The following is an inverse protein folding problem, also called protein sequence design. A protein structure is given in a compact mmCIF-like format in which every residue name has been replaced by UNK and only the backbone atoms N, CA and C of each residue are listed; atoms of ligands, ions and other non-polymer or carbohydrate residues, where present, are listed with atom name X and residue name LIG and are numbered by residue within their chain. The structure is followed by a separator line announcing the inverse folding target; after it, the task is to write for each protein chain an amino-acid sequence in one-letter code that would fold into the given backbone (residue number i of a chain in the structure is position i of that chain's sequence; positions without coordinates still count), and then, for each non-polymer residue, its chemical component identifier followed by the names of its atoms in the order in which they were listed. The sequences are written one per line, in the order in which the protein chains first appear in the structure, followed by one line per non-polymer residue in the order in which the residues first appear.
data_IF_837773535126
#
_entry.id   IF_837773535126
#
_cell.length_a   1.000
_cell.length_b   1.000
_cell.length_c   1.000
_cell.angle_alpha   90.00
_cell.angle_beta   90.00
_cell.angle_gamma   90.00
#
_symmetry.space_group_name_H-M   'P 1'
#
loop_
_entity.id
_entity.type
_entity.pdbx_description
1 polymer ?
#
# COMPACT_ATOMS: atom_id res chain seq x y z
N UNK A 1 55.37 37.17 41.01
CA UNK A 1 55.36 36.00 40.26
C UNK A 1 56.15 35.74 39.28
N UNK A 2 56.57 34.49 39.36
CA UNK A 2 57.64 33.98 38.75
C UNK A 2 57.08 33.69 37.03
N UNK A 3 57.73 34.46 36.23
CA UNK A 3 57.47 33.73 34.63
C UNK A 3 57.19 32.74 34.39
N UNK A 4 57.99 31.45 34.90
CA UNK A 4 57.25 30.18 34.71
C UNK A 4 55.85 30.00 35.28
N UNK A 5 55.19 30.19 36.41
CA UNK A 5 54.12 30.34 37.18
C UNK A 5 52.81 30.72 35.73
N UNK A 6 53.03 31.69 35.39
CA UNK A 6 52.33 32.32 34.55
C UNK A 6 52.39 32.21 33.12
N UNK A 7 53.34 30.91 32.81
CA UNK A 7 53.50 30.27 31.71
C UNK A 7 52.76 29.53 31.41
N UNK A 8 52.40 28.43 33.34
CA UNK A 8 51.87 27.10 33.01
C UNK A 8 50.40 27.87 33.32
N UNK A 9 50.02 28.68 34.11
CA UNK A 9 48.57 29.43 34.26
C UNK A 9 48.05 29.43 32.82
N UNK A 10 48.57 30.07 31.66
CA UNK A 10 48.75 30.21 30.36
C UNK A 10 48.32 29.08 29.48
N UNK A 11 49.35 28.24 29.82
CA UNK A 11 49.13 26.63 29.10
C UNK A 11 47.77 25.99 29.93
N UNK A 12 47.47 25.92 31.03
CA UNK A 12 46.33 25.18 31.77
C UNK A 12 44.90 25.84 30.80
N UNK A 13 44.82 27.41 30.85
CA UNK A 13 43.98 27.95 30.30
C UNK A 13 43.52 27.32 28.82
N UNK A 14 44.75 27.18 28.04
CA UNK A 14 44.69 27.03 27.15
C UNK A 14 44.01 25.69 26.73
N UNK A 15 44.54 24.37 27.44
CA UNK A 15 44.57 22.76 27.71
C UNK A 15 42.62 23.07 28.14
N UNK A 16 42.10 23.66 28.94
CA UNK A 16 40.83 23.69 29.53
C UNK A 16 39.73 24.33 28.45
N UNK A 17 40.44 24.82 27.25
CA UNK A 17 39.50 25.64 26.43
C UNK A 17 39.84 25.08 24.98
N UNK A 18 40.55 24.16 24.97
CA UNK A 18 40.66 22.92 23.77
C UNK A 18 39.42 21.83 24.37
N UNK A 19 39.89 21.16 25.47
CA UNK A 19 38.78 20.23 26.11
C UNK A 19 37.68 21.07 26.33
N UNK A 20 37.14 21.98 26.70
CA UNK A 20 35.89 22.48 26.63
C UNK A 20 34.92 22.29 24.69
N UNK A 21 35.99 22.94 23.94
CA UNK A 21 35.48 22.73 22.73
C UNK A 21 35.44 20.97 22.10
N UNK A 22 36.45 20.49 22.82
CA UNK A 22 36.69 18.99 22.17
C UNK A 22 34.91 18.52 22.72
N UNK A 23 34.94 18.64 24.11
CA UNK A 23 33.30 18.17 24.93
C UNK A 23 32.27 18.97 24.04
N UNK A 24 32.20 19.83 23.76
CA UNK A 24 30.81 20.77 22.45
C UNK A 24 31.06 19.89 21.22
N UNK A 25 31.94 19.77 20.56
CA UNK A 25 32.17 18.50 19.12
C UNK A 25 31.42 17.49 19.41
N UNK A 26 32.02 16.52 20.62
CA UNK A 26 31.13 15.53 20.35
C UNK A 26 30.17 15.36 21.56
N UNK A 27 29.63 16.20 21.73
CA UNK A 27 27.76 16.40 21.96
C UNK A 27 27.12 17.03 20.96
N UNK A 28 27.45 17.77 19.68
CA UNK A 28 27.16 17.93 18.33
C UNK A 28 27.61 16.83 17.46
N UNK A 29 28.24 15.81 17.36
CA UNK A 29 28.15 14.78 16.85
C UNK A 29 27.72 13.67 16.80
N UNK A 30 27.15 13.68 18.86
CA UNK A 30 26.05 12.41 18.95
C UNK A 30 25.10 12.84 18.48
N UNK A 31 24.63 14.55 18.90
CA UNK A 31 23.17 14.85 18.64
C UNK A 31 22.79 14.91 16.52
N UNK A 32 23.64 14.63 16.41
CA UNK A 32 23.72 14.64 14.36
C UNK A 32 23.23 13.20 14.05
N UNK A 33 24.26 12.27 15.23
CA UNK A 33 23.77 11.23 15.26
C UNK A 33 22.71 10.42 15.62
N UNK A 34 22.00 10.79 16.68
CA UNK A 34 20.70 10.64 16.51
C UNK A 34 19.61 11.11 15.77
N UNK A 35 20.05 12.27 15.06
CA UNK A 35 19.01 13.19 14.64
C UNK A 35 19.31 12.11 13.18
N UNK A 36 20.19 11.59 12.75
CA UNK A 36 20.70 10.52 11.33
C UNK A 36 19.73 9.72 11.84
N UNK A 37 20.11 9.08 12.60
CA UNK A 37 19.19 7.38 12.68
C UNK A 37 17.66 7.87 12.54
N UNK A 38 16.86 8.95 13.40
CA UNK A 38 15.68 8.89 13.43
C UNK A 38 15.34 9.09 11.79
N UNK A 39 15.91 10.23 10.86
CA UNK A 39 15.64 10.77 9.74
C UNK A 39 15.71 9.22 8.99
N UNK A 40 16.74 8.57 8.90
CA UNK A 40 16.54 6.78 8.22
C UNK A 40 15.33 6.18 8.68
N UNK A 41 15.24 6.03 10.00
CA UNK A 41 14.09 5.36 10.34
C UNK A 41 12.86 5.77 9.44
N UNK A 42 12.40 6.91 9.97
CA UNK A 42 11.33 7.71 9.33
C UNK A 42 11.13 7.46 7.73
N UNK A 43 12.28 7.82 6.86
CA UNK A 43 12.38 7.66 5.70
C UNK A 43 11.76 5.82 5.47
N UNK A 44 12.28 4.99 6.52
CA UNK A 44 12.34 3.37 5.76
C UNK A 44 10.56 3.27 6.58
N UNK A 45 10.10 3.68 7.99
CA UNK A 45 8.98 3.68 7.68
C UNK A 45 7.92 4.55 6.88
N UNK A 46 7.97 5.60 6.21
CA UNK A 46 7.08 5.71 5.10
C UNK A 46 7.38 4.98 4.04
N UNK A 47 8.60 4.75 3.58
CA UNK A 47 8.65 3.53 2.25
C UNK A 47 7.51 2.21 2.60
N UNK A 48 7.59 1.70 3.74
CA UNK A 48 6.65 0.18 4.02
C UNK A 48 5.71 0.48 4.40
N UNK A 49 5.38 2.17 5.32
CA UNK A 49 3.97 2.46 4.65
C UNK A 49 3.15 2.62 3.79
N UNK A 50 3.80 3.15 2.91
CA UNK A 50 3.41 3.42 0.75
C UNK A 50 3.57 2.06 0.41
N UNK A 51 4.24 1.30 0.80
CA UNK A 51 4.39 0.20 -0.07
C UNK A 51 2.75 -1.27 0.46
N UNK A 52 2.45 -0.91 1.83
CA UNK A 52 1.58 -1.28 2.40
C UNK A 52 0.03 -1.03 1.62
N UNK A 53 0.47 0.63 1.09
CA UNK A 53 -0.94 1.02 0.85
C UNK A 53 -0.82 0.44 -0.47
N UNK A 54 0.33 0.94 -1.06
CA UNK A 54 -0.40 0.24 -2.40
C UNK A 54 -0.90 -0.90 -2.38
N UNK A 55 -0.18 -2.17 -1.74
CA UNK A 55 -0.74 -3.42 -1.79
C UNK A 55 -1.89 -3.62 -1.52
N UNK A 56 -2.48 -2.58 -0.31
CA UNK A 56 -3.88 -3.24 0.08
C UNK A 56 -5.03 -2.13 -1.49
N UNK A 57 -4.94 -1.11 -2.00
CA UNK A 57 -5.37 -0.41 -3.19
C UNK A 57 -5.12 -1.83 -3.91
N UNK A 58 -4.10 -2.05 -4.52
CA UNK A 58 -3.91 -3.43 -5.50
C UNK A 58 -4.93 -4.42 -5.15
N UNK A 59 -5.77 -4.54 -4.22
CA UNK A 59 -5.94 -5.95 -3.50
C UNK A 59 -7.45 -5.23 -3.81
N UNK A 60 -7.67 -4.28 -3.62
CA UNK A 60 -9.00 -3.80 -3.26
C UNK A 60 -9.39 -3.59 -4.78
N UNK A 61 -8.90 -3.34 -5.59
CA UNK A 61 -8.99 -3.18 -6.92
C UNK A 61 -9.14 -4.44 -7.93
N UNK A 62 -8.40 -5.56 -7.48
CA UNK A 62 -8.57 -7.01 -8.07
C UNK A 62 -10.48 -7.65 -7.73
N UNK A 63 -10.57 -7.23 -6.09
CA UNK A 63 -11.67 -7.36 -6.31
C UNK A 63 -12.61 -6.86 -6.72
N UNK A 64 -12.64 -5.52 -6.92
CA UNK A 64 -14.03 -4.96 -7.56
C UNK A 64 -14.07 -5.48 -8.77
N UNK A 65 -12.72 -5.64 -9.63
CA UNK A 65 -12.72 -6.24 -10.89
C UNK A 65 -13.59 -7.42 -10.62
N UNK A 66 -13.17 -8.60 -10.00
CA UNK A 66 -13.61 -9.52 -9.52
C UNK A 66 -15.09 -9.54 -9.52
N UNK A 67 -15.85 -8.50 -8.95
CA UNK A 67 -17.03 -8.41 -8.56
C UNK A 67 -17.58 -7.96 -9.83
N UNK A 68 -17.05 -7.07 -10.42
CA UNK A 68 -17.68 -6.58 -12.10
C UNK A 68 -17.72 -7.91 -12.69
N UNK A 69 -17.08 -8.46 -12.68
CA UNK A 69 -17.10 -9.46 -14.22
C UNK A 69 -18.01 -10.93 -13.75
N UNK A 70 -17.83 -11.04 -11.88
CA UNK A 70 -19.61 -11.54 -11.69
C UNK A 70 -20.79 -11.06 -12.44
N UNK A 71 -21.22 -9.26 -12.17
CA UNK A 71 -22.35 -8.94 -12.48
C UNK A 71 -22.18 -9.39 -13.74
N UNK A 72 -21.31 -8.61 -14.88
CA UNK A 72 -21.40 -9.17 -16.23
C UNK A 72 -21.88 -10.44 -16.42
N UNK A 73 -21.27 -11.63 -16.13
CA UNK A 73 -22.00 -12.92 -16.49
C UNK A 73 -23.31 -13.02 -15.81
N UNK A 74 -23.99 -12.23 -14.74
CA UNK A 74 -24.83 -12.91 -14.39
C UNK A 74 -25.86 -12.19 -15.24
N UNK A 75 -25.97 -10.84 -15.80
CA UNK A 75 -26.55 -10.24 -16.77
C UNK A 75 -26.30 -10.85 -17.78
N UNK A 76 -25.27 -11.36 -18.48
CA UNK A 76 -25.21 -12.25 -19.58
C UNK A 76 -26.07 -13.31 -19.51
N UNK A 77 -25.88 -14.06 -18.40
CA UNK A 77 -26.81 -15.02 -18.31
C UNK A 77 -28.29 -15.10 -18.33
N UNK A 78 -28.64 -13.80 -17.93
CA UNK A 78 -29.83 -13.61 -17.30
C UNK A 78 -30.85 -13.05 -18.84
N UNK A 79 -29.85 -11.77 -19.82
CA UNK A 79 -30.18 -11.77 -21.29
C UNK A 79 -30.20 -13.34 -22.00
N UNK A 80 -29.60 -14.07 -21.54
CA UNK A 80 -29.40 -15.71 -22.72
C UNK A 80 -30.92 -16.49 -22.09
N UNK A 81 -30.85 -16.34 -20.70
CA UNK A 81 -32.42 -17.00 -20.75
C UNK A 81 -33.47 -16.07 -21.39
N UNK A 82 -33.52 -15.51 -21.59
CA UNK A 82 -34.74 -14.15 -21.75
C UNK A 82 -34.88 -14.48 -23.52
N UNK A 83 -33.56 -14.79 -24.11
CA UNK A 83 -33.40 -15.31 -25.78
C UNK A 83 -34.13 -16.51 -25.79
N UNK A 84 -33.40 -17.14 -24.94
CA UNK A 84 -33.53 -19.03 -25.32
C UNK A 84 -35.62 -18.50 -25.16
N UNK A 85 -36.06 -18.29 -23.86
CA UNK A 85 -37.05 -18.30 -23.45
C UNK A 85 -38.05 -17.88 -24.87
N UNK A 86 -37.88 -16.82 -25.35
CA UNK A 86 -38.70 -16.17 -26.84
C UNK A 86 -38.24 -17.16 -28.14
N UNK A 87 -37.31 -17.76 -28.07
CA UNK A 87 -37.20 -18.79 -28.77
C UNK A 87 -38.01 -20.50 -28.81
N UNK A 88 -38.14 -20.64 -27.43
CA UNK A 88 -38.73 -21.81 -26.72
C UNK A 88 -40.37 -21.07 -27.17
N UNK A 89 -40.77 -20.29 -26.82
CA UNK A 89 -42.42 -19.65 -27.03
C UNK A 89 -42.62 -19.47 -28.68
N UNK A 90 -41.81 -19.43 -29.52
CA UNK A 90 -41.56 -19.33 -31.13
C UNK A 90 -42.02 -20.51 -31.18
N UNK A 91 -40.96 -21.39 -30.95
CA UNK A 91 -41.17 -22.71 -31.71
C UNK A 91 -42.56 -23.43 -31.26
N UNK A 92 -43.06 -23.40 -30.16
CA UNK A 92 -44.27 -23.72 -29.22
C UNK A 92 -45.38 -23.43 -29.99
N UNK A 93 -45.58 -22.13 -30.58
CA UNK A 93 -46.34 -21.64 -31.56
C UNK A 93 -46.45 -22.70 -33.15
N UNK A 94 -45.06 -22.73 -33.21
CA UNK A 94 -44.73 -23.11 -34.64
C UNK A 94 -45.13 -24.24 -34.33
N UNK A 95 -44.66 -25.66 -34.11
CA UNK A 95 -45.42 -26.88 -33.54
C UNK A 95 -46.37 -27.02 -33.14
N UNK A 96 -47.23 -25.81 -32.46
CA UNK A 96 -49.16 -26.06 -32.21
C UNK A 96 -49.28 -26.06 -33.44
N UNK A 97 -49.05 -25.03 -34.69
CA UNK A 97 -49.51 -25.46 -35.51
C UNK A 97 -49.36 -26.58 -36.41
N UNK A 98 -48.38 -26.84 -36.99
CA UNK A 98 -48.17 -28.50 -37.23
C UNK A 98 -49.33 -29.53 -36.26
N UNK A 99 -49.38 -29.47 -35.13
CA UNK A 99 -50.23 -30.31 -34.46
C UNK A 99 -49.22 -31.27 -33.28
N UNK A 100 -47.85 -30.44 -33.45
CA UNK A 100 -46.49 -31.66 -32.38
C UNK A 100 -46.46 -30.38 -31.26
N UNK A 101 -45.71 -30.92 -30.45
CA UNK A 101 -45.19 -30.34 -28.97
C UNK A 101 -43.95 -30.81 -28.72
N UNK A 102 -43.24 -29.90 -28.05
CA UNK A 102 -42.35 -30.49 -27.02
C UNK A 102 -42.39 -31.44 -26.35
N UNK A 103 -41.23 -32.45 -26.11
CA UNK A 103 -41.42 -33.53 -24.91
C UNK A 103 -41.24 -33.09 -23.54
N UNK A 104 -41.81 -32.72 -22.80
CA UNK A 104 -41.74 -32.38 -21.31
C UNK A 104 -41.86 -34.01 -20.46
N UNK A 105 -40.86 -34.16 -19.88
CA UNK A 105 -40.30 -35.40 -19.05
C UNK A 105 -41.34 -34.82 -17.71
N UNK A 106 -41.90 -35.48 -17.14
CA UNK A 106 -42.78 -35.22 -15.71
C UNK A 106 -41.89 -35.36 -14.94
N UNK A 107 -41.70 -34.55 -14.14
CA UNK A 107 -40.90 -34.63 -12.75
C UNK A 107 -41.67 -36.22 -11.90
#
# INVERSE_FOLDING_TARGET
MSTLRRKVEEKVREIRLKDEMMAERENIVRLEKNTNLRAEWNENLEKVSWNKRIQNENKKIQDEVRLAAKAAIAVRRKALQQLIQKEIDMYEQELSLLGKTFFKQRI
#
